data_IF_664975753297
#
_entry.id   IF_664975753297
#
_cell.length_a   1.000
_cell.length_b   1.000
_cell.length_c   1.000
_cell.angle_alpha   90.00
_cell.angle_beta   90.00
_cell.angle_gamma   90.00
#
_symmetry.space_group_name_H-M   'P 1'
#
loop_
_entity.id
_entity.type
_entity.pdbx_description
1 polymer ?
#
# COMPACT_ATOMS: atom_id res chain seq x y z
N UNK A 1 37.66 30.10 -8.60
CA UNK A 1 35.91 30.13 -9.22
C UNK A 1 35.51 28.55 -9.38
N UNK A 2 34.85 28.42 -8.40
CA UNK A 2 34.02 27.02 -8.98
C UNK A 2 32.23 27.47 -9.45
N UNK A 3 32.18 26.92 -10.65
CA UNK A 3 31.19 27.00 -11.26
C UNK A 3 30.11 25.59 -10.79
N UNK A 4 29.12 26.16 -9.78
CA UNK A 4 27.95 25.28 -9.30
C UNK A 4 26.74 25.38 -9.72
N UNK A 5 26.80 24.05 -10.89
CA UNK A 5 26.30 23.56 -12.00
C UNK A 5 24.66 22.69 -10.68
N UNK A 6 23.67 23.31 -10.39
CA UNK A 6 22.57 22.51 -9.90
C UNK A 6 21.71 22.36 -11.00
N UNK A 7 21.63 20.63 -10.79
CA UNK A 7 20.37 20.34 -12.15
C UNK A 7 19.03 19.65 -11.00
N UNK A 8 18.33 20.17 -10.64
CA UNK A 8 17.05 19.99 -10.30
C UNK A 8 15.99 18.91 -10.66
N UNK A 9 15.89 18.02 -10.72
CA UNK A 9 15.33 16.74 -10.98
C UNK A 9 13.41 17.57 -10.57
N UNK A 10 12.99 17.52 -11.98
CA UNK A 10 11.51 18.13 -11.77
C UNK A 10 10.52 16.80 -11.49
N UNK A 11 10.38 16.06 -10.13
CA UNK A 11 9.88 14.97 -9.74
C UNK A 11 10.22 13.67 -11.14
N UNK A 12 10.61 12.51 -10.23
CA UNK A 12 10.90 11.75 -11.20
C UNK A 12 9.76 11.20 -12.30
N UNK A 13 9.38 11.59 -13.80
CA UNK A 13 8.49 11.59 -14.38
C UNK A 13 7.44 9.96 -14.12
N UNK A 14 7.99 8.87 -13.59
CA UNK A 14 7.04 8.17 -12.84
C UNK A 14 6.13 8.80 -11.85
N UNK A 15 6.64 9.57 -10.76
CA UNK A 15 5.98 9.73 -10.09
C UNK A 15 4.63 10.91 -10.56
N UNK A 16 4.77 11.45 -11.82
CA UNK A 16 4.03 12.06 -12.43
C UNK A 16 3.10 11.12 -13.47
N UNK A 17 3.72 10.23 -14.12
CA UNK A 17 3.27 9.37 -14.81
C UNK A 17 2.22 8.63 -14.33
N UNK A 18 2.07 8.39 -12.77
CA UNK A 18 0.92 7.72 -11.78
C UNK A 18 0.03 8.33 -11.72
N UNK A 19 0.36 10.13 -11.69
CA UNK A 19 -1.39 11.39 -11.22
C UNK A 19 -1.41 11.55 -12.63
N UNK A 20 -0.46 11.13 -13.59
CA UNK A 20 -0.94 11.85 -15.04
C UNK A 20 -2.00 10.47 -16.27
N UNK A 21 -1.31 9.50 -15.32
CA UNK A 21 -2.49 7.94 -16.14
C UNK A 21 -3.89 8.19 -15.50
N UNK A 22 -3.96 8.99 -14.20
CA UNK A 22 -5.44 9.32 -14.04
C UNK A 22 -5.83 10.45 -14.54
N UNK A 23 -5.63 11.33 -15.20
CA UNK A 23 -6.00 12.93 -15.56
C UNK A 23 -5.79 12.98 -16.78
N UNK A 24 -4.88 12.13 -17.70
CA UNK A 24 -5.06 12.11 -19.14
C UNK A 24 -4.04 13.02 -20.03
N UNK A 25 -3.36 13.76 -19.10
CA UNK A 25 -2.70 14.96 -19.90
C UNK A 25 -1.57 14.93 -20.43
N UNK A 26 -0.61 13.49 -20.10
CA UNK A 26 0.47 13.67 -21.27
C UNK A 26 0.79 12.95 -22.34
N UNK A 27 1.86 13.64 -23.62
CA UNK A 27 2.21 13.44 -24.68
C UNK A 27 2.56 11.58 -25.43
N UNK A 28 2.18 11.26 -26.25
CA UNK A 28 2.27 9.80 -26.25
C UNK A 28 3.99 9.43 -26.21
N UNK A 29 4.80 10.50 -26.36
CA UNK A 29 6.22 10.43 -26.80
C UNK A 29 6.88 10.55 -25.37
N UNK A 30 6.19 11.13 -24.76
CA UNK A 30 6.75 11.42 -22.89
C UNK A 30 6.23 9.97 -22.38
N UNK A 31 5.19 9.71 -22.37
CA UNK A 31 4.53 8.62 -21.73
C UNK A 31 5.21 7.44 -21.78
N UNK A 32 6.12 7.13 -22.87
CA UNK A 32 6.64 5.71 -23.10
C UNK A 32 8.08 5.65 -22.20
N UNK A 33 8.91 6.72 -22.13
CA UNK A 33 10.08 6.82 -21.35
C UNK A 33 9.86 6.97 -20.16
N UNK A 34 8.84 7.59 -19.79
CA UNK A 34 8.72 7.77 -18.66
C UNK A 34 7.47 6.02 -18.00
N UNK A 35 6.95 5.53 -18.69
CA UNK A 35 6.20 4.43 -18.13
C UNK A 35 7.65 3.07 -18.66
N UNK A 36 8.18 3.16 -19.12
CA UNK A 36 9.95 2.17 -18.81
C UNK A 36 10.63 2.15 -17.44
N UNK A 37 11.04 3.47 -16.93
CA UNK A 37 11.82 4.17 -16.00
C UNK A 37 10.56 3.93 -14.52
N UNK A 38 9.33 3.77 -14.62
CA UNK A 38 8.33 3.48 -13.72
C UNK A 38 8.51 1.77 -13.43
N UNK A 39 8.24 1.79 -14.30
CA UNK A 39 8.49 0.06 -14.48
C UNK A 39 9.70 -0.42 -13.92
N UNK A 40 10.82 0.31 -14.13
CA UNK A 40 11.91 -0.59 -13.58
C UNK A 40 12.04 -0.17 -12.05
N UNK A 41 11.62 0.90 -11.65
CA UNK A 41 11.57 1.47 -10.33
C UNK A 41 10.63 0.52 -9.84
N UNK A 42 9.53 0.18 -9.98
CA UNK A 42 8.86 -0.39 -9.54
C UNK A 42 9.33 -2.18 -9.08
N UNK A 43 9.30 -2.51 -10.45
CA UNK A 43 10.34 -4.03 -10.23
C UNK A 43 11.24 -4.16 -9.24
N UNK A 44 12.13 -2.65 -8.52
CA UNK A 44 13.05 -2.96 -7.71
C UNK A 44 12.81 -2.40 -6.38
N UNK A 45 11.81 -2.07 -6.45
CA UNK A 45 11.01 -1.62 -5.30
C UNK A 45 10.25 -3.16 -4.50
N UNK A 46 9.86 -3.66 -5.71
CA UNK A 46 9.48 -4.96 -5.47
C UNK A 46 9.84 -6.04 -5.11
N UNK A 47 11.42 -6.53 -5.83
CA UNK A 47 12.50 -6.75 -5.17
C UNK A 47 13.59 -6.90 -3.76
N UNK A 48 13.19 -5.56 -3.37
CA UNK A 48 13.44 -5.24 -2.53
C UNK A 48 12.36 -5.45 -1.19
N UNK A 49 11.23 -5.68 -1.43
CA UNK A 49 10.13 -5.95 -0.49
C UNK A 49 10.20 -7.61 -0.35
N UNK A 50 10.36 -8.05 -1.78
CA UNK A 50 10.39 -10.19 -1.79
C UNK A 50 11.43 -10.13 -0.77
N UNK A 51 12.61 -9.53 -0.94
CA UNK A 51 13.88 -9.89 0.10
C UNK A 51 13.63 -9.90 1.44
N UNK A 52 12.80 -8.52 2.12
CA UNK A 52 12.27 -8.39 3.46
C UNK A 52 11.48 -9.25 3.57
N UNK A 53 10.32 -10.04 3.00
CA UNK A 53 9.42 -10.77 3.00
C UNK A 53 10.06 -12.19 3.14
N UNK A 54 11.53 -12.31 2.48
CA UNK A 54 11.72 -13.24 2.58
C UNK A 54 12.70 -13.93 4.29
N UNK A 55 13.17 -13.08 4.45
CA UNK A 55 13.93 -12.72 5.38
C UNK A 55 12.88 -12.68 6.67
N UNK A 56 11.77 -12.35 6.56
CA UNK A 56 10.65 -12.21 7.56
C UNK A 56 10.00 -13.38 7.87
N UNK A 57 10.21 -14.68 7.17
CA UNK A 57 9.90 -16.03 7.14
C UNK A 57 10.76 -16.49 7.83
N UNK A 58 12.16 -16.00 7.99
CA UNK A 58 12.98 -16.88 9.25
C UNK A 58 12.60 -16.73 10.36
N UNK A 59 12.04 -15.73 10.82
CA UNK A 59 11.65 -15.16 11.87
C UNK A 59 10.65 -15.60 12.89
N UNK A 60 10.54 -16.93 12.31
CA UNK A 60 8.53 -17.80 12.62
C UNK A 60 8.48 -17.72 14.32
N UNK A 61 9.24 -17.05 15.64
CA UNK A 61 9.24 -17.03 16.65
C UNK A 61 7.66 -15.93 17.29
N UNK A 62 7.77 -14.87 16.56
CA UNK A 62 6.82 -13.87 16.71
C UNK A 62 5.54 -14.49 16.33
N UNK A 63 5.45 -15.23 15.35
CA UNK A 63 4.41 -16.28 14.63
C UNK A 63 3.81 -16.88 15.41
N UNK A 64 4.29 -17.29 16.47
CA UNK A 64 3.84 -18.03 17.29
C UNK A 64 3.19 -17.88 18.19
N UNK A 65 3.44 -16.47 18.85
CA UNK A 65 2.26 -16.26 19.95
C UNK A 65 1.01 -15.79 18.99
N UNK A 66 0.78 -15.55 18.27
CA UNK A 66 0.24 -14.95 17.06
C UNK A 66 -0.94 -16.31 16.67
N UNK A 67 -0.18 -17.64 16.51
CA UNK A 67 -0.79 -19.05 16.34
C UNK A 67 -1.46 -19.28 17.28
N UNK A 68 -0.87 -18.56 18.76
CA UNK A 68 -2.31 -18.94 20.03
C UNK A 68 -3.59 -17.94 20.13
N UNK A 69 -3.21 -16.81 19.55
CA UNK A 69 -4.65 -15.59 19.57
C UNK A 69 -5.31 -16.31 18.41
N UNK A 70 -4.63 -16.95 17.32
CA UNK A 70 -5.64 -17.65 15.94
C UNK A 70 -6.32 -18.39 16.76
N UNK A 71 -5.73 -19.91 17.30
CA UNK A 71 -6.36 -20.79 17.80
C UNK A 71 -7.66 -20.37 18.94
N UNK A 72 -7.52 -19.47 19.64
CA UNK A 72 -8.20 -19.13 20.33
C UNK A 72 -9.70 -18.65 19.67
N UNK A 73 -9.41 -17.77 18.74
CA UNK A 73 -10.42 -17.73 17.80
C UNK A 73 -10.89 -18.48 16.95
N UNK A 74 -10.22 -19.22 16.64
CA UNK A 74 -10.58 -20.65 15.67
C UNK A 74 -11.75 -21.22 16.68
N UNK A 75 -11.23 -21.63 17.51
CA UNK A 75 -12.48 -22.04 18.74
C UNK A 75 -13.59 -21.37 18.98
N UNK A 76 -13.56 -20.03 19.02
CA UNK A 76 -14.99 -19.24 18.48
C UNK A 76 -15.57 -19.49 17.75
N UNK A 77 -14.74 -19.27 16.78
CA UNK A 77 -15.95 -19.27 15.16
C UNK A 77 -16.39 -20.78 14.96
N UNK A 78 -15.56 -21.62 15.22
CA UNK A 78 -16.18 -22.84 15.78
C UNK A 78 -17.25 -23.09 16.50
N UNK A 79 -17.24 -22.57 17.59
CA UNK A 79 -18.49 -22.49 18.46
C UNK A 79 -19.67 -21.41 17.65
N UNK A 80 -19.47 -20.26 16.98
CA UNK A 80 -20.51 -20.15 15.94
C UNK A 80 -21.00 -20.82 14.94
N UNK A 81 -20.15 -21.39 14.40
CA UNK A 81 -20.22 -22.61 13.42
C UNK A 81 -21.09 -23.75 13.63
N UNK A 82 -20.92 -23.66 14.99
CA UNK A 82 -21.43 -25.43 15.28
C UNK A 82 -23.00 -24.89 16.26
N UNK A 83 -23.21 -23.79 16.31
CA UNK A 83 -24.48 -22.83 16.76
C UNK A 83 -25.00 -23.04 15.43
N UNK A 84 -24.81 -22.66 14.39
CA UNK A 84 -25.22 -22.41 13.13
C UNK A 84 -25.83 -23.71 12.71
N UNK A 85 -24.56 -24.27 12.68
CA UNK A 85 -25.17 -26.32 12.40
C UNK A 85 -26.60 -26.57 12.99
N UNK A 86 -26.17 -26.66 14.48
CA UNK A 86 -27.67 -26.94 15.01
C UNK A 86 -28.57 -26.55 14.68
N UNK A 87 -28.89 -25.15 14.10
CA UNK A 87 -30.28 -24.03 13.97
C UNK A 87 -30.34 -24.52 12.50
N UNK A 88 -29.42 -24.95 11.31
CA UNK A 88 -29.66 -25.46 10.15
C UNK A 88 -30.64 -26.66 10.41
N UNK A 89 -30.02 -27.71 11.06
CA UNK A 89 -30.34 -29.25 11.62
C UNK A 89 -31.43 -29.18 11.96
N UNK A 90 -31.93 -28.70 12.69
CA UNK A 90 -33.16 -27.86 13.20
C UNK A 90 -34.31 -27.18 12.82
N UNK A 91 -34.01 -26.84 11.38
CA UNK A 91 -34.86 -25.97 10.39
C UNK A 91 -35.08 -27.00 9.35
N UNK A 92 -33.97 -27.77 8.81
CA UNK A 92 -34.49 -29.09 7.97
C UNK A 92 -35.33 -30.20 8.87
N UNK A 93 -34.87 -30.51 10.13
CA UNK A 93 -35.97 -31.44 10.47
C UNK A 93 -37.51 -30.62 11.18
N UNK A 94 -37.28 -29.45 11.00
CA UNK A 94 -38.83 -28.55 11.61
C UNK A 94 -39.22 -28.84 9.88
N UNK A 95 -38.27 -28.21 8.82
CA UNK A 95 -39.31 -28.56 7.53
C UNK A 95 -39.83 -29.66 6.76
N UNK A 96 -39.08 -30.91 7.31
CA UNK A 96 -39.36 -32.36 7.10
C UNK A 96 -40.37 -32.40 7.86
N UNK A 97 -41.03 -32.09 9.33
CA UNK A 97 -41.98 -32.27 9.73
C UNK A 97 -43.21 -31.72 8.82
N UNK A 98 -43.46 -30.59 8.77
CA UNK A 98 -43.99 -29.81 8.17
C UNK A 98 -44.79 -30.53 7.13
N UNK A 99 -43.60 -30.80 6.15
CA UNK A 99 -43.82 -31.58 4.95
C UNK A 99 -44.34 -32.82 5.31
N UNK A 100 -44.17 -33.94 5.96
CA UNK A 100 -44.78 -35.22 6.40
C UNK A 100 -46.14 -35.20 6.70
N UNK A 101 -46.49 -33.75 7.82
CA UNK A 101 -47.98 -33.62 8.18
C UNK A 101 -48.67 -33.15 7.22
N UNK A 102 -48.00 -32.32 6.60
CA UNK A 102 -48.90 -31.90 4.94
C UNK A 102 -49.03 -33.17 4.19
N UNK A 103 -48.14 -34.11 4.16
CA UNK A 103 -48.44 -35.15 3.43
C UNK A 103 -49.43 -36.65 4.16
N UNK A 104 -49.52 -36.26 5.30
CA UNK A 104 -50.48 -37.40 6.10
C UNK A 104 -51.92 -36.88 6.08
N UNK A 105 -52.10 -35.42 5.56
CA UNK A 105 -53.29 -35.22 5.65
C UNK A 105 -54.44 -34.99 4.21
N UNK A 106 -53.60 -34.88 3.29
CA UNK A 106 -53.88 -35.87 2.17
C UNK A 106 -54.09 -37.10 1.91
N UNK A 107 -54.24 -38.09 2.88
CA UNK A 107 -53.73 -39.61 2.52
C UNK A 107 -55.18 -40.02 3.88
N UNK A 108 -55.60 -39.29 5.01
CA UNK A 108 -56.76 -39.56 5.75
C UNK A 108 -57.70 -38.78 5.97
N UNK A 109 -59.06 -39.21 5.38
CA UNK A 109 -60.25 -39.07 5.38
C UNK A 109 -60.48 -39.80 6.79
N UNK A 110 -60.21 -39.27 8.31
CA UNK A 110 -60.59 -39.50 9.69
C UNK A 110 -62.17 -39.27 9.71
N UNK A 111 -62.49 -39.79 10.33
CA UNK A 111 -63.56 -39.12 11.60
C UNK A 111 -63.43 -38.17 12.23
N UNK A 112 -64.33 -37.37 12.73
CA UNK A 112 -64.10 -35.60 12.52
C UNK A 112 -63.81 -35.82 14.87
N UNK A 113 -64.23 -36.60 15.03
CA UNK A 113 -63.65 -37.08 16.52
C UNK A 113 -62.04 -37.29 16.63
N UNK A 114 -61.62 -38.03 16.08
CA UNK A 114 -60.26 -38.11 15.99
C UNK A 114 -59.30 -36.64 15.57
N UNK A 115 -59.89 -36.07 14.71
CA UNK A 115 -58.95 -35.01 14.50
C UNK A 115 -58.48 -33.95 15.71
N UNK A 116 -59.67 -33.80 16.56
CA UNK A 116 -58.56 -32.91 17.72
C UNK A 116 -58.02 -33.97 18.29
N UNK A 117 -57.85 -34.76 18.70
CA UNK A 117 -56.78 -35.59 19.57
C UNK A 117 -55.42 -36.05 18.98
N UNK A 118 -55.40 -35.63 17.02
CA UNK A 118 -54.52 -35.81 16.15
C UNK A 118 -53.91 -33.95 16.47
N UNK A 119 -54.66 -33.57 16.00
CA UNK A 119 -54.25 -31.68 16.76
C UNK A 119 -53.69 -31.22 17.94
N UNK A 120 -53.71 -31.90 18.94
CA UNK A 120 -53.03 -32.02 19.97
C UNK A 120 -51.88 -32.78 20.17
N UNK A 121 -51.59 -34.23 19.61
CA UNK A 121 -50.51 -35.03 19.44
C UNK A 121 -49.45 -33.98 18.49
N UNK A 122 -49.62 -33.75 17.62
CA UNK A 122 -49.04 -32.60 16.52
C UNK A 122 -48.47 -31.28 17.23
N UNK A 123 -49.33 -30.76 17.92
CA UNK A 123 -48.93 -29.49 18.76
C UNK A 123 -48.12 -29.89 20.25
N UNK A 124 -48.57 -31.07 20.55
CA UNK A 124 -47.55 -31.57 21.78
C UNK A 124 -45.94 -31.59 21.14
N UNK A 125 -46.13 -32.52 19.43
CA UNK A 125 -44.85 -32.99 19.13
C UNK A 125 -44.16 -31.73 18.79
N UNK A 126 -44.71 -30.96 17.88
CA UNK A 126 -44.11 -29.70 17.70
C UNK A 126 -43.79 -28.96 18.79
N UNK A 127 -44.51 -28.35 20.40
CA UNK A 127 -43.68 -27.50 20.73
C UNK A 127 -42.47 -28.56 21.73
N UNK A 128 -42.46 -29.87 21.84
CA UNK A 128 -41.64 -30.45 22.04
C UNK A 128 -40.31 -30.17 21.05
N UNK A 129 -40.14 -30.28 19.67
CA UNK A 129 -39.23 -30.66 18.85
C UNK A 129 -39.22 -28.89 19.67
N UNK A 130 -39.83 -27.31 19.52
CA UNK A 130 -39.17 -26.21 19.42
C UNK A 130 -38.41 -25.94 20.75
N UNK A 131 -39.08 -26.81 21.70
CA UNK A 131 -37.87 -26.66 22.63
C UNK A 131 -36.74 -27.35 23.40
N UNK A 132 -36.53 -28.61 22.21
CA UNK A 132 -35.30 -28.91 21.95
C UNK A 132 -34.09 -28.66 21.04
N UNK A 133 -35.05 -27.33 19.83
CA UNK A 133 -34.19 -26.36 19.37
C UNK A 133 -33.59 -25.71 19.90
N UNK A 134 -34.76 -24.64 21.21
CA UNK A 134 -34.20 -23.73 22.28
C UNK A 134 -33.06 -24.36 23.17
N UNK A 135 -33.15 -26.02 23.59
CA UNK A 135 -32.24 -26.03 24.35
C UNK A 135 -30.94 -26.04 23.48
N UNK A 136 -30.80 -26.89 22.28
CA UNK A 136 -29.11 -26.78 22.06
C UNK A 136 -28.73 -25.09 21.43
N UNK A 137 -29.67 -24.12 21.94
CA UNK A 137 -29.03 -22.74 21.22
C UNK A 137 -28.01 -22.31 22.45
N UNK A 138 -27.03 -21.62 21.53
CA UNK A 138 -26.30 -20.98 22.74
C UNK A 138 -26.80 -19.87 23.78
N UNK A 139 -26.06 -19.87 24.98
CA UNK A 139 -26.85 -19.30 26.36
C UNK A 139 -27.05 -17.35 25.92
N UNK A 140 -26.19 -16.99 25.24
CA UNK A 140 -25.84 -16.10 24.75
C UNK A 140 -27.14 -15.15 24.11
N UNK A 141 -28.03 -16.24 22.90
CA UNK A 141 -28.94 -16.26 22.28
C UNK A 141 -30.09 -15.77 22.81
N UNK A 142 -30.26 -16.76 24.23
CA UNK A 142 -31.48 -16.58 24.82
C UNK A 142 -31.25 -15.59 26.34
N UNK A 143 -30.20 -15.20 26.69
CA UNK A 143 -29.98 -14.03 27.66
C UNK A 143 -30.56 -12.67 26.98
N UNK A 144 -30.53 -12.66 25.58
CA UNK A 144 -30.18 -11.06 24.81
C UNK A 144 -31.57 -10.81 24.64
N UNK A 145 -32.47 -9.34 25.45
CA UNK A 145 -33.58 -9.56 25.65
C UNK A 145 -33.77 -8.82 24.43
N UNK A 146 -33.30 -8.37 23.26
CA UNK A 146 -33.38 -7.79 21.65
C UNK A 146 -33.45 -9.13 20.91
N UNK A 147 -33.07 -10.52 21.20
CA UNK A 147 -33.25 -11.06 20.21
C UNK A 147 -34.92 -11.92 20.21
N UNK A 148 -35.34 -12.37 18.62
CA UNK A 148 -36.08 -12.88 18.59
C UNK A 148 -36.49 -13.99 19.30
N UNK A 149 -35.39 -14.68 20.26
CA UNK A 149 -35.55 -16.07 20.74
C UNK A 149 -36.28 -15.62 22.12
N UNK A 150 -35.95 -15.05 22.72
CA UNK A 150 -36.76 -14.32 24.21
C UNK A 150 -38.38 -14.53 23.54
N UNK A 151 -38.94 -13.58 22.68
CA UNK A 151 -40.03 -14.24 22.04
C UNK A 151 -40.81 -15.08 21.67
N UNK A 152 -40.18 -16.12 21.02
CA UNK A 152 -40.35 -17.68 20.37
C UNK A 152 -40.36 -18.39 21.96
N UNK A 153 -39.66 -18.16 22.78
CA UNK A 153 -39.72 -18.65 24.07
C UNK A 153 -41.02 -18.11 24.94
N UNK A 154 -41.52 -16.91 25.12
CA UNK A 154 -42.67 -16.46 25.71
C UNK A 154 -43.72 -17.22 25.10
N UNK A 155 -43.56 -17.39 23.45
CA UNK A 155 -44.80 -17.92 22.52
C UNK A 155 -44.98 -19.11 23.04
N UNK A 156 -43.72 -20.36 22.76
CA UNK A 156 -43.53 -21.63 23.32
C UNK A 156 -44.50 -21.73 24.65
N UNK A 157 -43.98 -20.97 25.55
CA UNK A 157 -44.62 -21.39 26.79
C UNK A 157 -46.15 -20.75 26.75
N UNK A 158 -46.70 -20.28 25.98
CA UNK A 158 -48.24 -19.84 25.91
C UNK A 158 -48.59 -20.68 25.19
N UNK A 159 -47.81 -21.58 24.56
CA UNK A 159 -48.23 -23.09 23.32
C UNK A 159 -48.45 -23.78 24.94
N UNK A 160 -47.68 -24.14 25.34
CA UNK A 160 -47.55 -24.99 26.59
C UNK A 160 -48.53 -25.29 27.72
N UNK A 161 -49.12 -23.52 28.41
CA UNK A 161 -50.22 -23.60 28.81
C UNK A 161 -51.39 -23.95 28.36
N UNK A 162 -51.75 -23.79 27.44
CA UNK A 162 -53.07 -24.22 26.25
C UNK A 162 -52.96 -25.38 26.48
N UNK A 163 -52.12 -26.50 26.56
CA UNK A 163 -51.46 -28.01 26.35
C UNK A 163 -52.10 -28.33 27.90
N UNK A 164 -51.59 -27.81 28.82
CA UNK A 164 -52.11 -28.15 30.36
C UNK A 164 -53.26 -27.75 30.95
N UNK A 165 -53.77 -27.16 29.77
CA UNK A 165 -55.31 -26.27 30.54
C UNK A 165 -56.27 -27.05 30.29
N UNK A 166 -56.04 -27.84 28.89
CA UNK A 166 -56.94 -28.52 27.96
C UNK A 166 -58.09 -27.51 27.46
N UNK A 167 -57.81 -26.20 27.15
CA UNK A 167 -58.23 -25.44 26.78
C UNK A 167 -58.73 -25.74 25.16
N UNK A 168 -59.31 -25.14 24.36
CA UNK A 168 -60.27 -25.59 22.80
C UNK A 168 -58.65 -25.52 21.97
N UNK A 169 -58.56 -26.36 21.25
CA UNK A 169 -57.55 -26.43 21.02
C UNK A 169 -57.30 -25.35 19.43
N UNK A 170 -56.40 -24.51 19.78
CA UNK A 170 -55.91 -24.44 18.15
C UNK A 170 -56.45 -24.62 17.00
N UNK A 171 -56.81 -23.75 16.17
CA UNK A 171 -56.96 -23.90 14.50
C UNK A 171 -55.87 -24.33 14.09
N UNK A 172 -56.19 -25.39 13.03
CA UNK A 172 -54.97 -25.54 12.07
C UNK A 172 -53.98 -24.34 11.60
N UNK A 173 -55.30 -23.47 11.07
CA UNK A 173 -54.16 -22.39 10.12
C UNK A 173 -53.69 -21.72 11.35
N UNK A 174 -53.88 -21.71 12.82
CA UNK A 174 -52.80 -20.86 13.78
C UNK A 174 -51.57 -21.42 14.02
N UNK A 175 -51.42 -22.69 13.98
CA UNK A 175 -50.24 -23.63 13.91
C UNK A 175 -49.64 -23.76 12.97
N UNK A 176 -50.17 -24.00 11.83
CA UNK A 176 -49.13 -23.27 10.45
C UNK A 176 -48.71 -21.96 10.32
N UNK A 177 -49.71 -20.80 10.96
CA UNK A 177 -48.93 -19.49 11.00
C UNK A 177 -47.82 -19.44 11.86
N UNK A 178 -47.93 -20.12 12.97
CA UNK A 178 -47.11 -20.02 13.85
C UNK A 178 -45.59 -21.00 13.62
N UNK A 179 -45.66 -22.53 12.76
CA UNK A 179 -44.73 -22.85 12.01
C UNK A 179 -44.24 -21.87 11.41
N UNK A 180 -44.60 -21.32 10.26
CA UNK A 180 -43.95 -20.80 8.99
C UNK A 180 -43.37 -19.29 10.39
N UNK A 181 -44.23 -18.56 11.02
CA UNK A 181 -43.49 -17.46 11.77
C UNK A 181 -42.27 -17.89 11.89
N UNK A 182 -41.68 -19.29 12.95
CA UNK A 182 -40.76 -19.88 13.76
C UNK A 182 -39.65 -20.33 12.95
N UNK A 183 -40.04 -20.76 11.23
CA UNK A 183 -38.94 -21.18 9.82
C UNK A 183 -38.65 -19.47 9.89
N UNK A 184 -39.34 -18.41 9.57
CA UNK A 184 -38.76 -17.30 8.84
C UNK A 184 -37.73 -16.42 9.95
N UNK A 185 -38.36 -16.60 11.38
CA UNK A 185 -37.49 -16.04 12.20
C UNK A 185 -35.96 -16.80 12.68
N UNK A 186 -36.10 -18.13 12.79
CA UNK A 186 -34.86 -19.06 12.24
C UNK A 186 -33.99 -18.92 11.48
N UNK A 187 -34.80 -18.41 10.25
CA UNK A 187 -33.79 -17.76 9.30
C UNK A 187 -32.85 -17.14 8.93
N UNK A 188 -33.89 -15.99 9.32
CA UNK A 188 -33.62 -14.62 9.24
C UNK A 188 -32.34 -14.33 9.93
N UNK A 189 -32.28 -15.20 11.20
CA UNK A 189 -31.73 -14.83 12.12
C UNK A 189 -30.11 -15.46 12.13
N UNK A 190 -30.23 -16.88 11.35
CA UNK A 190 -28.80 -17.66 10.31
C UNK A 190 -28.78 -16.65 9.65
N UNK A 191 -29.06 -15.69 8.55
CA UNK A 191 -28.62 -15.01 7.83
C UNK A 191 -27.64 -14.09 8.89
N UNK A 192 -28.49 -13.36 9.55
CA UNK A 192 -27.86 -12.40 10.41
C UNK A 192 -26.29 -12.68 11.01
N UNK A 193 -26.34 -13.94 11.45
CA UNK A 193 -25.27 -14.13 12.20
C UNK A 193 -24.30 -14.64 11.29
N UNK A 194 -24.73 -15.44 10.14
CA UNK A 194 -23.32 -15.75 8.63
C UNK A 194 -23.14 -14.43 8.36
N UNK A 195 -23.97 -13.53 8.01
CA UNK A 195 -23.30 -12.03 7.88
C UNK A 195 -22.52 -11.69 8.76
N UNK A 196 -23.08 -11.17 9.96
CA UNK A 196 -21.83 -10.91 11.33
C UNK A 196 -20.64 -11.44 11.33
N UNK A 197 -20.29 -12.99 11.00
CA UNK A 197 -19.12 -13.62 11.22
C UNK A 197 -18.58 -13.01 9.70
N UNK A 198 -19.14 -13.01 8.80
CA UNK A 198 -18.41 -12.88 7.70
C UNK A 198 -17.80 -11.56 7.48
N UNK A 199 -18.53 -10.61 7.94
CA UNK A 199 -17.80 -8.82 8.02
C UNK A 199 -17.18 -9.12 9.21
N UNK A 200 -17.15 -9.35 10.35
CA UNK A 200 -15.59 -9.84 11.10
C UNK A 200 -14.70 -10.40 10.76
N UNK A 201 -15.29 -11.66 9.87
CA UNK A 201 -13.90 -12.32 9.19
C UNK A 201 -13.01 -11.08 8.01
N UNK A 202 -13.90 -10.49 7.38
CA UNK A 202 -13.33 -9.76 6.55
C UNK A 202 -12.86 -8.60 7.22
N UNK A 203 -13.04 -7.97 8.15
CA UNK A 203 -12.55 -6.56 8.87
C UNK A 203 -11.15 -7.41 9.27
N UNK A 204 -11.44 -8.45 10.10
CA UNK A 204 -9.68 -9.10 10.68
C UNK A 204 -8.98 -9.32 9.20
N UNK A 205 -9.24 -9.94 8.27
CA UNK A 205 -8.57 -9.92 7.19
C UNK A 205 -7.87 -8.79 6.60
N UNK A 206 -9.05 -7.74 6.28
CA UNK A 206 -8.40 -6.00 5.90
C UNK A 206 -7.24 -6.32 7.11
N UNK A 207 -7.53 -6.19 8.64
CA UNK A 207 -6.52 -5.35 9.37
C UNK A 207 -5.14 -6.40 9.61
N UNK A 208 -5.41 -7.92 9.53
CA UNK A 208 -4.05 -8.26 9.29
C UNK A 208 -3.19 -7.59 7.94
N UNK A 209 -4.26 -7.68 6.77
CA UNK A 209 -3.49 -7.82 5.41
C UNK A 209 -2.24 -6.20 5.49
N UNK A 210 -2.84 -5.29 6.47
CA UNK A 210 -2.37 -4.13 6.79
C UNK A 210 -1.32 -3.90 7.83
N UNK A 211 -1.24 -4.92 9.20
CA UNK A 211 -0.41 -5.44 9.61
C UNK A 211 0.55 -6.59 8.90
N UNK A 212 0.74 -6.57 7.98
CA UNK A 212 1.69 -7.39 7.18
C UNK A 212 2.24 -6.24 6.36
N UNK A 213 1.32 -5.27 5.84
CA UNK A 213 2.30 -4.39 5.33
C UNK A 213 3.46 -3.45 6.24
N UNK A 214 2.32 -2.66 6.96
CA UNK A 214 3.38 -2.43 8.44
C UNK A 214 4.77 -2.83 8.61
N UNK A 215 4.41 -4.48 9.06
CA UNK A 215 5.43 -5.06 9.36
C UNK A 215 6.71 -5.13 8.29
N UNK A 216 6.18 -5.08 6.77
CA UNK A 216 6.95 -4.60 6.22
C UNK A 216 8.09 -3.82 5.38
N UNK A 217 7.25 -2.72 5.88
CA UNK A 217 7.76 -1.25 6.08
C UNK A 217 8.77 -1.56 6.85
N UNK A 218 8.78 -1.66 8.18
CA UNK A 218 9.87 -1.41 9.53
C UNK A 218 10.69 -2.59 9.14
N UNK A 219 10.83 -3.54 8.38
CA UNK A 219 12.31 -4.19 7.98
C UNK A 219 12.56 -3.39 6.72
N UNK A 220 12.01 -3.14 6.11
CA UNK A 220 13.27 -1.86 4.67
C UNK A 220 14.43 -0.94 5.28
N UNK A 221 15.52 -1.64 4.71
CA UNK A 221 16.73 -1.34 5.41
C UNK A 221 16.75 0.30 4.29
N UNK A 222 17.02 1.48 5.10
CA UNK A 222 17.06 2.90 4.44
C UNK A 222 16.27 3.88 4.96
N UNK A 223 14.64 3.29 5.50
CA UNK A 223 13.49 4.13 6.25
C UNK A 223 14.63 4.65 7.25
N UNK A 224 14.08 6.34 7.24
CA UNK A 224 15.12 7.50 8.34
C UNK A 224 13.90 6.27 9.44
N UNK A 225 14.73 6.64 10.64
CA UNK A 225 14.40 6.65 11.89
C UNK A 225 13.12 7.23 12.44
N UNK A 226 12.69 8.41 11.85
CA UNK A 226 11.70 9.49 12.33
C UNK A 226 10.19 8.37 11.27
N UNK A 227 9.95 7.08 10.60
CA UNK A 227 9.40 6.38 10.21
C UNK A 227 9.00 4.93 11.32
N UNK A 228 10.22 4.99 12.15
CA UNK A 228 10.19 3.61 12.35
C UNK A 228 9.19 3.51 13.72
N UNK A 229 9.12 4.93 14.78
CA UNK A 229 8.34 5.27 16.01
C UNK A 229 6.90 5.09 15.22
N UNK A 230 6.44 5.42 14.50
CA UNK A 230 4.84 5.76 14.09
C UNK A 230 4.62 4.17 13.25
N UNK A 231 5.49 3.17 12.95
CA UNK A 231 5.10 2.39 12.56
C UNK A 231 4.82 1.01 13.56
N UNK A 232 5.96 1.07 14.18
CA UNK A 232 5.40 0.37 15.58
C UNK A 232 4.45 0.84 16.82
N UNK A 233 4.15 1.97 16.71
CA UNK A 233 3.10 2.29 17.71
C UNK A 233 1.84 1.97 16.77
N UNK A 234 1.76 2.03 15.19
CA UNK A 234 0.58 1.27 14.11
C UNK A 234 0.54 -0.24 14.57
N UNK A 235 1.38 -0.82 14.71
CA UNK A 235 1.40 -2.25 14.77
C UNK A 235 0.89 -3.00 16.29
N UNK A 236 1.73 -2.18 17.45
CA UNK A 236 1.18 -2.33 18.75
C UNK A 236 -0.36 -1.82 18.34
N UNK A 237 -0.73 -0.81 18.22
CA UNK A 237 -2.73 -0.85 18.33
C UNK A 237 -3.40 -1.98 17.28
N UNK A 238 -2.62 -2.64 16.33
CA UNK A 238 -3.07 -3.33 15.50
C UNK A 238 -3.26 -4.47 16.26
N UNK A 239 -2.14 -4.75 16.73
CA UNK A 239 -2.11 -5.98 17.55
C UNK A 239 -3.08 -6.49 18.49
N UNK A 240 -3.59 -5.01 19.45
CA UNK A 240 -4.27 -4.68 20.48
C UNK A 240 -5.95 -4.90 19.81
N UNK A 241 -6.17 -3.77 18.63
CA UNK A 241 -7.58 -4.35 18.54
C UNK A 241 -7.66 -5.76 17.41
N UNK A 242 -6.34 -6.69 17.06
CA UNK A 242 -6.90 -7.61 16.82
C UNK A 242 -7.60 -8.87 17.84
N UNK A 243 -7.16 -8.06 18.84
CA UNK A 243 -7.67 -9.22 20.53
C UNK A 243 -8.95 -8.08 21.07
N UNK A 244 -9.32 -7.15 19.91
CA UNK A 244 -10.59 -6.82 21.10
C UNK A 244 -12.01 -7.59 20.30
N UNK A 245 -12.94 -7.60 20.94
CA UNK A 245 -13.78 -8.42 20.42
C UNK A 245 -15.11 -7.90 20.84
N UNK A 246 -16.60 -6.77 19.90
CA UNK A 246 -15.96 -7.51 18.44
C UNK A 246 -15.31 -6.28 17.70
N UNK A 247 -14.47 -6.84 17.01
CA UNK A 247 -14.27 -5.76 15.49
C UNK A 247 -14.98 -5.17 15.03
N UNK A 248 -14.64 -3.89 15.02
CA UNK A 248 -15.75 -2.85 13.94
C UNK A 248 -15.25 -2.11 12.68
N UNK A 249 -16.39 -1.65 12.04
CA UNK A 249 -15.33 -1.41 10.83
C UNK A 249 -14.96 0.43 10.69
N UNK A 250 -14.62 1.14 12.29
CA UNK A 250 -14.26 1.87 12.05
C UNK A 250 -13.00 1.75 12.79
N UNK A 251 -12.65 0.74 13.51
CA UNK A 251 -11.12 0.29 13.63
C UNK A 251 -9.80 -0.08 11.81
N UNK A 252 -11.19 -0.88 10.82
CA UNK A 252 -10.50 -0.38 9.84
C UNK A 252 -10.16 1.18 9.07
N UNK A 253 -10.94 1.65 9.09
CA UNK A 253 -10.76 3.05 8.86
C UNK A 253 -9.70 3.84 9.54
N UNK A 254 -9.94 3.76 11.21
CA UNK A 254 -8.69 3.96 11.49
C UNK A 254 -7.06 3.61 11.03
N UNK A 255 -7.16 2.38 11.21
CA UNK A 255 -6.03 1.60 10.48
C UNK A 255 -5.36 1.65 9.21
N UNK A 256 -6.19 2.08 7.88
CA UNK A 256 -5.93 3.33 6.80
C UNK A 256 -5.34 4.45 6.89
N UNK A 257 -6.42 5.19 8.43
CA UNK A 257 -6.12 6.77 7.78
C UNK A 257 -4.67 6.89 8.65
N UNK A 258 -4.51 6.01 9.76
CA UNK A 258 -3.22 6.50 10.31
C UNK A 258 -1.72 5.24 9.29
N UNK A 259 -2.06 3.99 8.50
CA UNK A 259 -0.73 3.80 7.53
C UNK A 259 -1.27 5.07 6.19
N UNK A 260 -1.99 4.46 5.29
CA UNK A 260 -2.05 5.72 4.46
C UNK A 260 -0.70 6.79 4.12
N UNK A 261 -0.74 7.56 4.74
CA UNK A 261 -0.08 8.72 4.96
C UNK A 261 1.38 8.63 5.08
N UNK A 262 1.76 7.53 5.66
CA UNK A 262 3.04 7.25 6.95
C UNK A 262 3.23 5.80 4.94
N UNK A 263 2.99 4.95 4.61
CA UNK A 263 3.27 4.31 3.05
C UNK A 263 3.46 4.89 2.17
N UNK A 264 2.62 6.39 1.87
CA UNK A 264 3.09 7.21 0.89
C UNK A 264 4.35 7.84 1.13
N UNK A 265 4.52 8.03 2.40
CA UNK A 265 5.99 9.23 2.62
C UNK A 265 7.20 8.15 2.54
N UNK A 266 7.16 6.64 2.89
CA UNK A 266 7.90 5.71 2.73
C UNK A 266 8.21 5.29 0.87
N UNK A 267 7.15 5.17 0.43
CA UNK A 267 7.09 5.08 -0.70
C UNK A 267 7.78 5.84 -1.81
N UNK A 268 7.47 7.25 -1.52
CA UNK A 268 8.03 8.60 -1.83
C UNK A 268 9.72 8.68 -1.60
N UNK A 269 10.07 8.67 -0.59
CA UNK A 269 11.34 8.54 -0.13
C UNK A 269 12.47 7.02 -1.10
N UNK A 270 11.28 5.50 -0.99
CA UNK A 270 12.12 4.33 -1.14
C UNK A 270 12.51 5.02 -3.32
N UNK A 271 11.27 5.56 -3.44
CA UNK A 271 11.03 6.02 -4.97
C UNK A 271 12.51 7.13 -5.51
N UNK A 272 12.66 8.29 -4.17
CA UNK A 272 13.77 9.22 -4.91
C UNK A 272 15.14 8.59 -4.71
N UNK A 273 15.46 7.56 -3.62
CA UNK A 273 16.84 6.68 -3.69
C UNK A 273 16.71 5.74 -4.51
N UNK A 274 16.04 5.10 -5.21
CA UNK A 274 16.25 4.15 -6.28
C UNK A 274 16.60 5.22 -7.62
N UNK A 275 15.38 6.88 -7.65
CA UNK A 275 15.69 7.40 -8.60
C UNK A 275 17.48 8.23 -8.89
N UNK A 276 17.61 8.43 -7.57
CA UNK A 276 19.27 8.84 -7.59
C UNK A 276 20.31 7.50 -7.65
N UNK A 277 20.07 6.64 -7.64
CA UNK A 277 20.60 5.38 -7.35
C UNK A 277 20.45 5.15 -9.65
N UNK A 278 19.59 5.06 -9.91
CA UNK A 278 19.28 4.82 -11.40
C UNK A 278 20.54 6.90 -12.03
N UNK A 279 19.97 7.98 -11.68
CA UNK A 279 20.41 9.28 -11.70
C UNK A 279 22.42 9.34 -11.72
N UNK A 280 22.71 8.58 -10.88
CA UNK A 280 23.99 8.12 -10.16
C UNK A 280 24.83 7.35 -11.16
N UNK A 281 24.44 6.23 -11.81
CA UNK A 281 24.70 5.47 -12.69
C UNK A 281 24.66 6.24 -13.60
N UNK A 282 23.61 6.37 -14.97
CA UNK A 282 23.63 6.90 -16.14
C UNK A 282 24.41 8.16 -16.07
N UNK A 283 24.77 8.97 -15.01
CA UNK A 283 25.84 10.39 -15.43
C UNK A 283 26.79 9.70 -15.49
N UNK A 284 27.58 8.95 -14.75
CA UNK A 284 28.78 7.96 -14.50
C UNK A 284 29.04 7.47 -16.19
N UNK A 285 27.74 6.74 -16.40
CA UNK A 285 27.92 6.09 -17.92
C UNK A 285 28.13 7.25 -18.54
N UNK A 286 27.39 8.24 -18.65
CA UNK A 286 27.60 9.47 -19.95
C UNK A 286 28.50 9.96 -20.15
N UNK A 287 29.19 10.52 -18.59
CA UNK A 287 30.63 11.08 -18.25
C UNK A 287 31.92 10.24 -19.23
N UNK A 288 31.52 8.65 -18.67
CA UNK A 288 32.53 7.78 -19.42
C UNK A 288 32.65 7.80 -20.36
N UNK A 289 31.23 7.78 -21.38
CA UNK A 289 31.02 7.96 -22.89
C UNK A 289 31.63 8.91 -23.54
N UNK A 290 31.57 10.67 -22.93
CA UNK A 290 32.57 11.73 -23.18
C UNK A 290 33.92 11.69 -22.82
N UNK A 291 34.51 10.66 -22.51
CA UNK A 291 36.05 10.40 -22.41
C UNK A 291 36.31 11.28 -20.92
N UNK A 292 35.21 11.12 -19.90
CA UNK A 292 36.17 11.48 -18.39
C UNK A 292 36.07 9.79 -17.74
N UNK A 293 37.47 9.65 -17.05
CA UNK A 293 37.64 8.77 -16.70
C UNK A 293 37.35 8.71 -15.25
N UNK A 294 36.80 7.91 -14.57
CA UNK A 294 35.77 7.53 -13.29
C UNK A 294 37.45 7.59 -12.28
N UNK A 295 37.76 8.32 -11.36
CA UNK A 295 38.47 8.21 -10.11
C UNK A 295 38.26 7.82 -9.16
N UNK A 296 37.09 8.34 -8.72
CA UNK A 296 36.36 7.83 -7.61
C UNK A 296 34.19 7.57 -7.97
N UNK A 297 33.98 6.22 -7.50
CA UNK A 297 32.62 6.02 -8.34
C UNK A 297 31.83 6.97 -7.18
N UNK A 298 30.19 7.76 -7.93
CA UNK A 298 29.62 7.87 -6.89
C UNK A 298 28.93 7.34 -5.90
N UNK A 299 29.20 6.95 -4.84
CA UNK A 299 29.28 6.60 -3.40
C UNK A 299 28.60 7.68 -2.40
N UNK A 300 27.54 6.65 -1.46
CA UNK A 300 27.09 7.31 -0.30
C UNK A 300 28.34 8.03 0.63
N UNK A 301 28.23 9.63 0.66
CA UNK A 301 28.94 9.63 2.09
C UNK A 301 28.73 9.80 3.28
N UNK A 302 29.50 9.54 4.08
CA UNK A 302 29.55 9.44 5.67
C UNK A 302 28.19 10.56 6.37
N UNK A 303 27.87 11.36 5.73
CA UNK A 303 26.82 11.89 5.81
C UNK A 303 25.54 11.52 5.44
N UNK A 304 25.80 10.58 4.69
CA UNK A 304 24.55 9.60 4.55
C UNK A 304 23.18 9.75 3.30
N UNK A 305 23.54 11.14 2.90
CA UNK A 305 22.51 11.62 2.43
C UNK A 305 22.64 12.50 0.82
N UNK A 306 24.06 11.87 0.67
CA UNK A 306 24.30 12.45 -0.80
C UNK A 306 25.15 11.42 -1.16
N UNK A 307 25.55 11.23 -2.30
CA UNK A 307 26.24 10.34 -3.33
C UNK A 307 27.35 11.73 -3.87
N UNK A 308 28.64 11.33 -3.49
CA UNK A 308 29.71 11.75 -4.10
C UNK A 308 30.51 11.25 -4.90
N UNK A 309 31.17 11.68 -6.20
CA UNK A 309 32.27 10.97 -6.68
C UNK A 309 32.99 12.01 -7.30
N UNK A 310 34.28 11.75 -8.33
CA UNK A 310 35.41 12.27 -8.79
C UNK A 310 35.81 11.90 -10.36
N UNK A 311 35.85 12.96 -11.49
CA UNK A 311 36.21 12.18 -12.76
C UNK A 311 37.46 13.10 -12.87
N UNK A 312 38.09 12.45 -13.67
CA UNK A 312 39.38 13.44 -14.37
C UNK A 312 38.79 13.80 -15.64
N UNK A 313 38.92 14.65 -16.22
CA UNK A 313 38.55 15.80 -17.45
C UNK A 313 39.99 15.21 -18.46
N UNK A 314 39.73 15.42 -19.55
CA UNK A 314 40.61 14.98 -20.30
C UNK A 314 41.28 16.39 -20.31
N UNK A 315 42.76 16.26 -20.23
CA UNK A 315 43.55 17.26 -19.91
C UNK A 315 44.10 17.78 -18.51
N UNK A 316 43.69 16.68 -17.38
CA UNK A 316 44.21 16.63 -15.99
C UNK A 316 43.59 17.47 -14.66
N UNK A 317 42.94 17.93 -15.14
CA UNK A 317 41.68 18.51 -13.56
C UNK A 317 40.82 17.18 -13.43
N UNK A 318 40.03 17.43 -12.22
CA UNK A 318 39.33 16.88 -11.97
C UNK A 318 37.83 17.85 -11.79
N UNK A 319 36.86 16.68 -11.96
CA UNK A 319 35.48 16.83 -11.87
C UNK A 319 34.75 16.44 -10.62
N UNK A 320 34.25 16.93 -10.31
CA UNK A 320 33.99 16.34 -8.46
C UNK A 320 32.59 16.89 -8.89
N UNK A 321 31.31 15.46 -8.81
CA UNK A 321 29.82 15.35 -8.71
C UNK A 321 29.14 15.06 -7.55
N UNK A 322 28.52 15.42 -7.02
CA UNK A 322 27.62 15.36 -5.70
C UNK A 322 26.16 15.31 -6.62
N UNK A 323 25.61 14.32 -6.00
CA UNK A 323 23.70 13.70 -5.89
C UNK A 323 23.36 14.12 -4.63
N UNK A 324 22.84 14.94 -4.42
CA UNK A 324 21.61 14.91 -3.05
C UNK A 324 20.56 14.22 -3.25
N UNK A 325 20.53 14.07 -2.07
CA UNK A 325 18.74 13.18 -1.98
C UNK A 325 17.58 13.82 -2.82
N UNK A 326 17.50 14.98 -2.74
CA UNK A 326 16.20 15.58 -3.72
C UNK A 326 16.91 15.24 -5.03
N UNK A 327 17.59 14.37 -4.98
CA UNK A 327 17.95 13.87 -6.98
C UNK A 327 18.27 15.40 -7.54
N UNK A 328 19.18 16.58 -6.86
CA UNK A 328 19.78 18.05 -7.22
C UNK A 328 21.58 16.93 -7.44
N UNK A 329 21.81 17.48 -8.88
CA UNK A 329 23.24 17.39 -8.85
C UNK A 329 23.85 18.52 -8.98
N UNK A 330 24.95 18.01 -8.07
CA UNK A 330 26.32 19.61 -8.35
C UNK A 330 27.17 19.54 -8.83
N UNK A 331 28.04 20.06 -9.50
CA UNK A 331 29.24 19.82 -10.14
C UNK A 331 30.07 20.99 -9.46
N UNK A 332 31.64 20.49 -9.42
CA UNK A 332 32.47 21.79 -8.84
C UNK A 332 33.97 21.23 -9.85
N UNK A 333 34.58 21.84 -10.61
CA UNK A 333 35.91 21.35 -10.88
C UNK A 333 36.63 22.02 -9.75
N UNK A 334 38.03 20.83 -9.84
CA UNK A 334 39.59 20.95 -8.59
C UNK A 334 40.47 20.74 -9.22
N UNK A 335 41.45 21.29 -8.73
CA UNK A 335 43.05 20.77 -9.36
C UNK A 335 43.50 19.80 -8.22
N UNK A 336 43.60 18.60 -9.08
CA UNK A 336 44.29 17.71 -7.79
C UNK A 336 45.16 17.90 -6.36
N UNK A 337 46.32 18.92 -6.85
CA UNK A 337 46.79 19.58 -6.08
C UNK A 337 46.65 20.16 -4.86
N UNK A 338 45.21 20.43 -4.74
CA UNK A 338 44.87 21.15 -3.61
C UNK A 338 43.82 20.36 -2.53
N UNK A 339 44.10 19.43 -2.92
CA UNK A 339 43.86 18.33 -1.72
C UNK A 339 45.00 17.72 -1.00
N UNK A 340 45.89 18.16 -1.48
CA UNK A 340 47.35 17.67 -0.79
C UNK A 340 49.01 19.04 -0.13
N UNK A 341 47.89 20.04 -0.91
CA UNK A 341 48.86 21.19 -0.25
C UNK A 341 48.15 22.61 -0.35
N UNK A 342 48.35 23.01 0.81
CA UNK A 342 47.53 24.66 1.08
C UNK A 342 48.31 25.79 0.22
N UNK A 343 49.20 25.35 -0.71
CA UNK A 343 49.96 26.50 -1.56
C UNK A 343 49.08 27.21 -2.32
N UNK A 344 48.87 28.64 -2.71
CA UNK A 344 48.16 29.06 -3.57
C UNK A 344 48.41 28.51 -4.89
N UNK A 345 47.16 28.39 -5.87
CA UNK A 345 47.33 27.86 -7.25
C UNK A 345 48.50 29.01 -7.52
N UNK A 346 49.17 28.70 -8.91
CA UNK A 346 50.26 28.95 -9.66
C UNK A 346 48.88 30.58 -10.78
N UNK A 347 49.46 31.18 -11.48
CA UNK A 347 49.07 31.80 -12.44
C UNK A 347 48.50 30.85 -13.56
N UNK A 348 49.71 30.12 -14.17
CA UNK A 348 49.24 28.70 -14.91
C UNK A 348 48.23 27.57 -14.72
N UNK A 349 48.64 27.10 -13.16
CA UNK A 349 46.95 26.54 -12.46
C UNK A 349 45.72 27.29 -12.62
N UNK A 350 45.67 28.20 -12.69
CA UNK A 350 44.18 28.75 -12.66
C UNK A 350 43.53 29.44 -14.19
N UNK A 351 44.33 29.52 -15.33
CA UNK A 351 44.53 29.71 -16.26
C UNK A 351 44.11 28.29 -16.92
N UNK A 352 44.92 27.07 -16.47
CA UNK A 352 44.63 25.77 -16.72
C UNK A 352 42.99 25.49 -16.73
N UNK A 353 42.64 25.92 -15.37
CA UNK A 353 40.92 25.44 -14.66
C UNK A 353 40.08 26.28 -15.36
N UNK A 354 40.58 28.05 -16.06
CA UNK A 354 39.86 28.34 -16.76
C UNK A 354 39.39 27.87 -17.87
N UNK A 355 40.38 27.66 -18.79
CA UNK A 355 40.14 26.27 -19.82
C UNK A 355 39.06 25.18 -19.70
N UNK A 356 39.82 24.31 -18.65
CA UNK A 356 38.60 22.92 -18.26
C UNK A 356 37.45 23.63 -18.24
N UNK A 357 37.17 24.81 -16.94
CA UNK A 357 35.97 25.45 -16.62
C UNK A 357 35.11 26.09 -18.29
N UNK A 358 35.67 26.36 -19.42
CA UNK A 358 34.94 26.24 -20.62
C UNK A 358 34.54 24.97 -21.47
N UNK A 359 35.44 23.88 -21.55
CA UNK A 359 35.44 22.65 -21.52
C UNK A 359 34.17 21.90 -21.24
N UNK A 360 33.97 22.33 -19.74
CA UNK A 360 33.04 21.67 -19.00
C UNK A 360 31.94 22.34 -19.22
N UNK A 361 31.77 23.64 -19.49
CA UNK A 361 30.65 24.46 -20.16
C UNK A 361 29.74 24.36 -21.11
N UNK A 362 30.50 23.25 -21.56
CA UNK A 362 30.60 23.26 -23.26
C UNK A 362 29.91 21.50 -23.42
N UNK A 363 30.21 20.80 -22.57
CA UNK A 363 30.22 19.86 -22.38
C UNK A 363 28.62 19.43 -21.37
N UNK A 364 28.12 20.53 -20.48
CA UNK A 364 27.20 20.63 -19.63
C UNK A 364 25.70 19.88 -20.19
N UNK A 365 25.74 20.76 -21.24
CA UNK A 365 24.55 20.99 -22.29
C UNK A 365 24.33 19.64 -23.15
N UNK A 366 25.61 18.57 -22.90
CA UNK A 366 25.46 17.49 -24.06
C UNK A 366 25.35 16.27 -23.04
N UNK A 367 25.99 16.13 -21.66
CA UNK A 367 25.40 15.67 -20.86
C UNK A 367 23.66 15.75 -19.98
N UNK A 368 23.29 16.95 -20.08
CA UNK A 368 21.74 17.69 -19.62
C UNK A 368 21.11 16.77 -20.60
N UNK A 369 21.42 16.77 -22.05
CA UNK A 369 20.66 16.25 -23.23
C UNK A 369 20.48 14.73 -23.42
N UNK A 370 21.93 14.04 -22.90
CA UNK A 370 21.56 12.62 -22.60
C UNK A 370 20.89 12.15 -21.59
N UNK A 371 21.07 13.11 -20.34
CA UNK A 371 19.59 12.46 -19.66
C UNK A 371 18.17 12.65 -19.65
N UNK A 372 18.16 13.78 -20.14
CA UNK A 372 16.94 13.72 -20.97
C UNK A 372 16.45 13.06 -21.35
N UNK A 373 17.10 12.13 -22.19
CA UNK A 373 16.86 10.96 -23.61
C UNK A 373 16.36 9.88 -22.53
N UNK A 374 17.66 9.67 -21.39
CA UNK A 374 16.92 8.82 -20.46
C UNK A 374 15.76 9.07 -19.36
N UNK A 375 15.02 9.90 -19.93
CA UNK A 375 13.96 10.05 -18.93
C UNK A 375 13.79 11.20 -17.59
N UNK A 376 15.09 11.78 -17.53
CA UNK A 376 15.71 12.56 -16.51
C UNK A 376 15.38 14.17 -16.54
N UNK A 377 13.92 14.89 -16.01
CA UNK A 377 13.52 15.99 -16.53
C UNK A 377 15.04 16.88 -15.55
N UNK A 378 15.15 18.34 -16.21
CA UNK A 378 16.30 18.93 -15.93
C UNK A 378 16.09 20.38 -16.22
N UNK A 379 16.58 21.34 -14.58
CA UNK A 379 16.67 22.59 -14.84
C UNK A 379 17.93 22.95 -14.04
N UNK A 380 18.82 23.73 -15.00
CA UNK A 380 20.57 24.13 -14.80
C UNK A 380 20.29 25.46 -14.22
N UNK A 381 20.81 25.31 -12.62
CA UNK A 381 21.12 26.74 -11.89
C UNK A 381 22.63 26.70 -12.04
N UNK A 382 23.11 28.14 -12.69
CA UNK A 382 24.34 28.66 -12.55
C UNK A 382 24.44 29.21 -11.48
N UNK A 383 25.19 29.10 -10.17
CA UNK A 383 25.60 29.54 -8.95
C UNK A 383 26.93 30.48 -9.47
N UNK A 384 27.26 31.89 -9.43
CA UNK A 384 28.32 32.78 -8.94
C UNK A 384 28.46 33.14 -7.89
N UNK A 385 29.83 32.99 -7.38
CA UNK A 385 30.13 33.61 -6.29
C UNK A 385 31.37 34.77 -6.86
N UNK A 386 30.36 35.81 -6.36
CA UNK A 386 31.05 37.25 -6.67
C UNK A 386 31.54 38.17 -5.57
N UNK A 387 33.12 37.87 -5.47
CA UNK A 387 33.92 38.27 -4.69
C UNK A 387 33.65 39.78 -4.06
N UNK A 388 32.65 40.07 -5.45
CA UNK A 388 33.08 42.10 -4.54
C UNK A 388 31.90 42.53 -3.54
N UNK A 389 30.53 41.88 -3.60
CA UNK A 389 29.40 41.78 -2.73
C UNK A 389 29.29 40.48 -3.09
N UNK A 390 28.32 39.77 -1.34
CA UNK A 390 28.07 38.59 -0.88
C UNK A 390 26.62 38.47 -1.47
N UNK A 391 26.23 38.64 -2.55
CA UNK A 391 24.84 38.33 -3.71
C UNK A 391 25.30 37.12 -4.26
N UNK A 392 24.74 36.17 -4.34
CA UNK A 392 25.16 34.60 -5.18
C UNK A 392 23.94 35.30 -6.02
N UNK A 393 24.59 35.26 -7.43
CA UNK A 393 23.62 35.49 -9.06
C UNK A 393 23.49 33.86 -9.07
N UNK A 394 22.31 33.67 -9.73
CA UNK A 394 21.43 32.67 -9.72
C UNK A 394 21.53 32.50 -11.37
N UNK A 395 21.58 31.93 -11.94
CA UNK A 395 20.54 31.88 -13.73
C UNK A 395 20.00 30.65 -13.81
N UNK A 396 18.86 30.75 -13.84
CA UNK A 396 18.07 29.85 -14.67
C UNK A 396 18.32 29.79 -15.80
N UNK A 397 18.28 28.17 -16.22
CA UNK A 397 18.46 27.69 -17.75
C UNK A 397 17.47 26.86 -18.31
N UNK A 398 16.37 26.36 -18.55
CA UNK A 398 15.73 25.25 -18.80
C UNK A 398 16.84 24.60 -20.10
N UNK A 399 16.65 22.77 -19.90
CA UNK A 399 17.36 21.89 -20.87
C UNK A 399 16.60 22.45 -22.51
N UNK A 400 15.26 22.81 -22.38
CA UNK A 400 14.92 23.39 -23.74
C UNK A 400 15.48 24.79 -24.19
N UNK A 401 15.86 25.52 -23.13
CA UNK A 401 16.34 27.15 -23.57
C UNK A 401 18.07 26.56 -23.68
N UNK A 402 18.92 26.08 -23.03
CA UNK A 402 19.84 25.81 -23.24
C UNK A 402 20.16 24.89 -24.91
N UNK A 403 19.59 24.01 -25.32
CA UNK A 403 19.21 23.24 -26.58
C UNK A 403 18.66 24.40 -27.82
N UNK A 404 17.84 25.26 -28.02
CA UNK A 404 17.59 26.19 -28.64
C UNK A 404 18.79 27.84 -28.41
N UNK A 405 19.31 27.87 -27.55
CA UNK A 405 20.28 28.55 -27.73
C UNK A 405 22.06 27.99 -28.81
N UNK A 406 22.18 26.60 -28.45
CA UNK A 406 22.99 25.59 -29.14
C UNK A 406 22.57 25.74 -30.63
N UNK A 407 21.53 25.42 -31.08
CA UNK A 407 20.78 25.18 -32.42
C UNK A 407 21.16 27.13 -32.78
N UNK A 408 20.69 27.91 -31.88
CA UNK A 408 21.15 29.30 -32.53
C UNK A 408 22.40 29.70 -33.10
N UNK A 409 23.48 28.83 -32.27
CA UNK A 409 24.51 29.58 -32.30
C UNK A 409 25.20 28.64 -33.48
N UNK A 410 24.20 27.60 -33.84
CA UNK A 410 25.46 26.40 -34.91
C UNK A 410 24.82 26.98 -36.05
N UNK A 411 23.76 27.67 -36.20
CA UNK A 411 22.68 27.82 -36.95
C UNK A 411 23.48 29.53 -37.67
N UNK A 412 23.99 30.52 -36.73
CA UNK A 412 24.56 31.57 -36.83
C UNK A 412 26.12 31.58 -37.14
N UNK A 413 27.11 30.40 -37.29
CA UNK A 413 28.31 29.82 -37.92
C UNK A 413 28.41 30.30 -38.92
N UNK A 414 29.24 31.50 -39.22
CA UNK A 414 29.73 31.86 -40.47
C UNK A 414 30.28 30.36 -41.07
N UNK A 415 29.37 29.69 -42.26
CA UNK A 415 29.68 28.85 -43.43
C UNK A 415 31.14 29.71 -43.81
N UNK A 416 32.32 29.59 -43.41
CA UNK A 416 33.74 29.84 -44.50
C UNK A 416 33.17 29.59 -46.03
N UNK A 417 32.88 30.35 -46.53
CA UNK A 417 32.78 30.32 -48.16
C UNK A 417 34.43 30.39 -48.44
N UNK A 418 34.73 28.47 -48.70
CA UNK A 418 36.26 28.31 -49.45
C UNK A 418 36.26 29.78 -50.53
N UNK A 419 37.28 30.52 -50.42
CA UNK A 419 38.04 31.18 -50.89
C UNK A 419 39.15 30.33 -51.96
N UNK A 420 38.67 29.21 -52.98
CA UNK A 420 39.73 28.92 -53.61
C UNK A 420 40.92 30.24 -54.49
N UNK A 421 41.63 30.25 -53.79
CA UNK A 421 42.94 30.92 -55.02
C UNK A 421 42.53 30.20 -56.09
N UNK A 422 42.85 31.32 -57.38
CA UNK A 422 43.67 30.77 -58.78
C UNK A 422 44.69 31.32 -58.60
#
# INVERSE_FOLDING_TARGET
MSAEAIVAPLIPLAALAQAAAESGALSQQDAHSAQALAGAIRAQIDVRLQQAQEAAQAQRQERQQWRQSHHKHQAELAELDAARQAIEVAQQALAQNIHNAAAQDQHESAAPENRLDQLWDELRGFVTEVDAILAAAPAQLLSDGKTPFVKLRAQVEAWRQIIQDKSAPPRAEELDAFKQMLQRTLADHVERLRNTLRHQQQIRDNLLTILNEVTQYERLNGIQERHQQPLAQLREWLLEQLHADPLTLWMETEANTRFGPIKRAIDQELALDVARDALSQRLADHLSEMGYAITEPLAETVEGNTLSGAFAVPGGTGLHAVVHADGRIGFQLYLERTFHSDAPASAEELELLRRQERVWCQDLPEVMRRLSADGFASEVRFKRENQVENLPIVTVQSAEEINRAQQRNEQSAPRYQEMTFS
#
